data_IF_341530332086
#
_entry.id   IF_341530332086
#
_cell.length_a   1.000
_cell.length_b   1.000
_cell.length_c   1.000
_cell.angle_alpha   90.00
_cell.angle_beta   90.00
_cell.angle_gamma   90.00
#
_symmetry.space_group_name_H-M   'P 1'
#
loop_
_entity.id
_entity.type
_entity.pdbx_description
1 polymer ?
#
# COMPACT_ATOMS: atom_id res chain seq x y z
N UNK A 1 -4.31 -21.09 33.83
CA UNK A 1 -3.85 -19.98 33.06
C UNK A 1 -2.36 -20.80 31.70
N UNK A 2 -2.65 -20.83 30.54
CA UNK A 2 -2.06 -21.08 29.95
C UNK A 2 -0.98 -20.08 29.20
N UNK A 3 0.53 -20.43 28.70
CA UNK A 3 1.39 -19.80 28.62
C UNK A 3 1.25 -20.10 26.79
N UNK A 4 1.42 -19.17 26.12
CA UNK A 4 1.50 -18.93 24.47
C UNK A 4 2.50 -18.84 24.33
N UNK A 5 4.01 -19.46 24.12
CA UNK A 5 5.21 -19.29 23.69
C UNK A 5 5.39 -19.32 21.99
N UNK A 6 6.22 -18.53 21.47
CA UNK A 6 6.11 -18.26 20.29
C UNK A 6 7.71 -18.77 20.05
N UNK A 7 7.92 -20.08 19.69
CA UNK A 7 8.86 -20.90 18.92
C UNK A 7 9.72 -20.39 16.94
N UNK A 8 10.63 -19.87 17.32
CA UNK A 8 11.26 -19.79 16.01
C UNK A 8 11.48 -20.73 15.18
N UNK A 9 10.27 -21.12 14.50
CA UNK A 9 10.48 -22.09 13.97
C UNK A 9 10.46 -21.62 12.27
N UNK A 10 11.19 -22.75 11.39
CA UNK A 10 10.76 -22.19 9.80
C UNK A 10 9.75 -21.98 9.16
N UNK A 11 9.03 -22.41 9.84
CA UNK A 11 7.27 -22.26 9.96
C UNK A 11 6.88 -21.37 11.13
N UNK A 12 6.88 -20.66 11.19
CA UNK A 12 6.53 -19.69 12.73
C UNK A 12 5.97 -18.71 11.96
N UNK A 13 6.50 -17.56 11.09
CA UNK A 13 6.01 -16.18 10.56
C UNK A 13 6.01 -16.25 9.12
N UNK A 14 4.97 -16.38 8.29
CA UNK A 14 4.41 -16.62 7.14
C UNK A 14 4.86 -14.62 6.70
N UNK A 15 6.01 -14.99 5.29
CA UNK A 15 6.45 -13.42 5.12
C UNK A 15 5.17 -12.81 4.15
N UNK A 16 4.39 -11.88 4.49
CA UNK A 16 3.18 -11.84 3.34
C UNK A 16 4.19 -11.71 1.88
N UNK A 17 3.28 -12.50 1.00
CA UNK A 17 3.55 -12.59 -0.38
C UNK A 17 2.27 -11.49 -0.75
N UNK A 18 3.74 -10.06 -1.66
CA UNK A 18 2.95 -9.13 -1.90
C UNK A 18 2.43 -9.65 -3.73
N UNK A 19 0.98 -9.22 -3.85
CA UNK A 19 1.08 -9.38 -5.01
C UNK A 19 1.61 -7.95 -5.67
N UNK A 20 2.78 -7.68 -6.14
CA UNK A 20 3.07 -6.55 -6.57
C UNK A 20 2.50 -5.91 -8.10
N UNK A 21 1.27 -6.41 -8.67
CA UNK A 21 0.39 -5.81 -9.98
C UNK A 21 0.11 -4.50 -9.48
N UNK A 22 0.60 -3.79 -10.50
CA UNK A 22 0.41 -1.81 -10.32
C UNK A 22 -1.19 -1.99 -10.50
N UNK A 23 -1.63 -1.29 -9.14
CA UNK A 23 -3.05 -1.13 -9.41
C UNK A 23 -3.08 -0.13 -9.98
N UNK A 24 -3.57 0.24 -11.25
CA UNK A 24 -4.19 1.33 -12.26
C UNK A 24 -4.91 1.84 -11.33
N UNK A 25 -4.85 3.41 -11.27
CA UNK A 25 -5.01 4.62 -10.42
C UNK A 25 -4.94 5.70 -9.81
N UNK A 26 -5.30 6.37 -9.14
CA UNK A 26 -4.53 7.94 -9.18
C UNK A 26 -5.22 7.80 -7.15
N UNK A 27 -3.95 7.56 -6.28
CA UNK A 27 -4.55 7.50 -4.49
C UNK A 27 -3.55 8.84 -4.04
N UNK A 28 -3.65 9.31 -2.96
CA UNK A 28 -3.16 10.08 -1.74
C UNK A 28 -2.37 9.20 -1.07
N UNK A 29 -1.46 9.87 -0.53
CA UNK A 29 -0.32 9.17 0.49
C UNK A 29 -1.29 8.43 1.54
N UNK A 30 -2.27 8.91 2.12
CA UNK A 30 -3.03 8.16 2.77
C UNK A 30 -3.93 7.06 2.38
N UNK A 31 -3.70 6.37 0.51
CA UNK A 31 -4.51 5.87 0.23
C UNK A 31 -5.86 5.85 -0.15
N UNK A 32 -6.36 7.41 -0.20
CA UNK A 32 -7.79 7.85 -0.37
C UNK A 32 -7.85 7.37 -1.97
N UNK A 33 -8.43 7.43 -3.27
CA UNK A 33 -8.73 7.26 -4.31
C UNK A 33 -9.80 8.71 -4.50
N UNK A 34 -9.09 9.90 -5.03
CA UNK A 34 -9.73 10.88 -5.68
C UNK A 34 -10.54 10.61 -6.39
N UNK A 35 -11.74 11.49 -6.47
CA UNK A 35 -12.56 11.48 -7.83
C UNK A 35 -12.16 12.55 -8.29
N UNK A 36 -11.78 12.16 -10.30
CA UNK A 36 -11.19 12.97 -11.30
C UNK A 36 -9.76 12.63 -11.60
N UNK A 37 -9.59 13.45 -12.75
CA UNK A 37 -7.90 12.64 -13.53
C UNK A 37 -7.12 13.80 -12.62
N UNK A 38 -5.90 13.17 -13.27
CA UNK A 38 -4.82 13.84 -12.51
C UNK A 38 -4.09 15.48 -12.50
N UNK A 39 -5.14 15.92 -13.75
CA UNK A 39 -5.11 17.15 -14.05
C UNK A 39 -6.01 18.30 -13.10
N UNK A 40 -7.06 17.90 -12.94
CA UNK A 40 -8.17 18.47 -12.00
C UNK A 40 -7.42 18.17 -10.72
N UNK A 41 -6.56 17.30 -10.18
CA UNK A 41 -5.89 17.68 -8.34
C UNK A 41 -5.41 18.78 -8.30
N UNK A 42 -5.12 18.84 -7.02
CA UNK A 42 -4.35 20.09 -6.31
C UNK A 42 -3.36 19.65 -6.10
N UNK A 43 -2.19 20.98 -5.95
CA UNK A 43 -0.71 20.76 -5.53
C UNK A 43 -0.83 19.52 -4.75
N UNK A 44 0.32 19.04 -4.66
CA UNK A 44 0.22 17.23 -3.51
C UNK A 44 1.32 16.23 -4.33
N UNK A 45 0.86 15.25 -3.02
CA UNK A 45 1.96 14.48 -3.30
C UNK A 45 0.91 12.85 -3.51
N UNK A 46 0.91 12.11 -4.44
CA UNK A 46 0.06 11.41 -4.88
C UNK A 46 0.62 9.92 -5.62
N UNK A 47 0.02 8.54 -5.56
CA UNK A 47 0.83 7.64 -5.94
C UNK A 47 -0.17 7.71 -7.65
N UNK A 48 0.32 7.62 -8.39
CA UNK A 48 0.01 7.13 -9.75
C UNK A 48 0.47 5.44 -10.58
N UNK A 49 -0.61 4.76 -10.60
CA UNK A 49 0.13 3.72 -11.39
C UNK A 49 1.28 2.86 -10.20
N UNK A 50 1.07 3.10 -9.30
CA UNK A 50 1.75 2.34 -8.22
C UNK A 50 3.30 3.43 -8.08
N UNK A 51 3.52 4.36 -8.78
CA UNK A 51 4.39 5.46 -8.78
C UNK A 51 4.46 6.82 -7.70
N UNK A 52 5.27 7.46 -7.01
CA UNK A 52 5.02 8.59 -6.04
C UNK A 52 5.17 9.85 -7.28
N UNK A 53 4.53 10.89 -7.26
CA UNK A 53 4.54 11.68 -8.45
C UNK A 53 3.99 13.40 -7.21
N UNK A 54 4.92 14.09 -7.37
CA UNK A 54 4.47 15.69 -6.99
C UNK A 54 3.94 16.45 -8.22
N UNK A 55 2.61 17.39 -7.27
CA UNK A 55 2.49 18.38 -8.77
C UNK A 55 1.67 19.37 -8.15
#
# INVERSE_FOLDING_TARGET
MSKVVIERGIDGIATPTFDNAIKQGIYTLSGVKPNGKVEDLSKGIYIINGKKVVK
#
